data_IF_578402363645
#
_entry.id   IF_578402363645
#
_cell.length_a   1.000
_cell.length_b   1.000
_cell.length_c   1.000
_cell.angle_alpha   90.00
_cell.angle_beta   90.00
_cell.angle_gamma   90.00
#
_symmetry.space_group_name_H-M   'P 1'
#
loop_
_entity.id
_entity.type
_entity.pdbx_description
1 polymer ?
#
# COMPACT_ATOMS: atom_id res chain seq x y z
N UNK A 1 -12.52 7.82 14.91
CA UNK A 1 -10.71 7.66 14.00
C UNK A 1 -9.76 7.83 15.34
N UNK A 2 -9.05 7.18 15.09
CA UNK A 2 -7.91 7.43 15.73
C UNK A 2 -6.51 8.45 16.25
N UNK A 3 -6.63 8.68 17.42
CA UNK A 3 -5.65 9.72 17.48
C UNK A 3 -4.35 10.13 16.78
N UNK A 4 -3.65 8.98 16.49
CA UNK A 4 -2.43 8.35 16.48
C UNK A 4 -2.46 7.09 15.55
N UNK A 5 -0.96 7.12 14.92
CA UNK A 5 -1.03 6.24 13.67
C UNK A 5 -0.18 5.12 14.38
N UNK A 6 -1.03 4.11 13.56
CA UNK A 6 -0.86 3.03 14.56
C UNK A 6 0.45 2.37 14.27
N UNK A 7 1.20 1.88 13.24
CA UNK A 7 2.37 1.36 13.02
C UNK A 7 3.04 2.40 12.09
N UNK A 8 4.95 2.76 11.98
CA UNK A 8 5.38 3.48 11.40
C UNK A 8 6.51 2.88 11.16
N UNK A 9 6.80 2.39 9.93
CA UNK A 9 8.15 1.68 9.72
C UNK A 9 9.28 2.60 9.06
N UNK A 10 10.12 2.41 9.89
CA UNK A 10 11.68 3.19 9.51
C UNK A 10 13.08 2.29 8.27
N UNK A 11 12.80 2.30 7.00
CA UNK A 11 13.62 1.70 6.41
C UNK A 11 14.63 2.56 5.79
N UNK A 12 15.57 4.05 6.81
CA UNK A 12 16.73 4.70 6.73
C UNK A 12 18.27 3.65 6.87
N UNK A 13 18.10 2.80 7.60
CA UNK A 13 19.03 2.08 7.64
C UNK A 13 19.56 1.47 6.46
N UNK A 14 17.97 0.59 5.57
CA UNK A 14 18.29 -0.10 4.35
C UNK A 14 18.68 0.91 3.22
N UNK A 15 17.92 2.49 2.71
CA UNK A 15 18.97 3.07 2.31
C UNK A 15 20.09 3.60 2.32
N UNK A 16 20.95 3.67 3.92
CA UNK A 16 22.16 4.19 4.10
C UNK A 16 22.89 3.22 3.61
N UNK A 17 22.66 1.65 4.58
CA UNK A 17 23.85 0.67 4.05
C UNK A 17 23.66 -0.04 2.89
N UNK A 18 22.13 -0.42 2.13
CA UNK A 18 22.31 -1.00 0.45
C UNK A 18 21.70 -0.30 -0.50
N UNK A 19 21.97 1.11 0.21
CA UNK A 19 21.59 1.81 -1.62
C UNK A 19 19.99 1.75 -1.96
N UNK A 20 19.43 0.89 -0.86
CA UNK A 20 17.85 0.66 -1.31
C UNK A 20 17.24 1.63 -1.40
N UNK A 21 16.34 2.24 -2.83
CA UNK A 21 15.88 2.87 -2.87
C UNK A 21 14.28 2.46 -3.29
N UNK A 22 12.64 2.78 -3.16
CA UNK A 22 11.58 2.64 -3.57
C UNK A 22 11.60 3.24 -4.53
N UNK A 23 11.18 1.79 -5.50
CA UNK A 23 10.94 2.17 -7.19
C UNK A 23 9.89 2.73 -7.00
N UNK A 24 8.64 2.35 -6.33
CA UNK A 24 7.23 2.57 -6.17
C UNK A 24 6.72 3.45 -5.14
N UNK A 25 6.39 4.43 -5.11
CA UNK A 25 6.05 5.19 -3.71
C UNK A 25 4.92 5.65 -3.80
N UNK A 26 3.71 6.20 -2.50
CA UNK A 26 2.44 6.28 -2.43
C UNK A 26 2.02 7.70 -3.22
N UNK A 27 2.79 8.69 -3.28
CA UNK A 27 3.58 9.88 -3.98
C UNK A 27 2.89 9.42 -5.61
N UNK A 28 3.46 8.33 -6.24
CA UNK A 28 3.75 7.82 -7.31
C UNK A 28 1.96 7.72 -7.87
N UNK A 29 1.85 7.04 -6.94
CA UNK A 29 0.27 6.09 -7.09
C UNK A 29 -0.47 6.81 -7.10
N UNK A 30 -0.29 8.35 -6.20
CA UNK A 30 -1.78 9.50 -5.94
C UNK A 30 -1.59 10.66 -7.32
N UNK A 31 -0.38 10.75 -8.02
CA UNK A 31 -0.11 11.17 -9.08
C UNK A 31 -1.13 10.55 -10.20
N UNK A 32 -0.40 9.12 -10.20
CA UNK A 32 -1.18 8.34 -11.63
C UNK A 32 -2.69 8.62 -11.53
N UNK A 33 -3.26 8.21 -10.31
CA UNK A 33 -4.17 8.37 -9.92
C UNK A 33 -5.29 9.75 -10.28
N UNK A 34 -4.51 10.98 -9.72
CA UNK A 34 -5.04 11.93 -10.24
C UNK A 34 -5.23 12.09 -11.57
N UNK A 35 -4.21 11.73 -12.37
CA UNK A 35 -4.30 11.99 -13.74
C UNK A 35 -4.89 10.86 -14.51
N UNK A 36 -5.74 9.92 -13.81
CA UNK A 36 -6.69 9.35 -14.40
C UNK A 36 -5.72 7.50 -14.86
N UNK A 37 -4.44 7.48 -14.84
CA UNK A 37 -3.54 6.43 -15.30
C UNK A 37 -3.96 5.34 -14.43
N UNK A 38 -3.61 4.10 -14.86
CA UNK A 38 -3.26 3.01 -14.09
C UNK A 38 -2.11 3.44 -12.59
N UNK A 39 -2.68 3.37 -11.55
CA UNK A 39 -1.35 3.60 -10.42
C UNK A 39 -0.50 1.99 -9.92
N UNK A 40 -1.04 1.45 -10.65
CA UNK A 40 -0.41 0.06 -9.96
C UNK A 40 0.87 -0.29 -10.65
N UNK A 41 1.61 -0.74 -10.47
CA UNK A 41 2.60 -1.16 -10.64
C UNK A 41 2.58 -2.66 -11.59
N UNK A 42 3.24 -2.91 -12.78
CA UNK A 42 3.52 -4.01 -13.61
C UNK A 42 2.71 -5.38 -12.65
N UNK A 43 3.98 -5.48 -11.71
CA UNK A 43 4.35 -6.58 -10.72
C UNK A 43 2.51 -6.32 -10.22
N UNK A 44 1.94 -5.56 -9.34
CA UNK A 44 0.72 -5.50 -8.62
C UNK A 44 -0.40 -5.66 -9.80
N UNK A 45 -0.22 -5.81 -11.13
CA UNK A 45 -1.48 -5.86 -12.15
C UNK A 45 -0.99 -7.92 -11.95
N UNK A 46 0.31 -8.27 -12.42
CA UNK A 46 0.42 -9.45 -12.26
C UNK A 46 0.28 -10.13 -11.31
N UNK A 47 0.62 -10.55 -10.09
CA UNK A 47 0.01 -11.22 -9.01
C UNK A 47 -1.22 -10.28 -8.44
N UNK A 48 -1.99 -9.48 -8.59
CA UNK A 48 -3.10 -9.28 -8.33
C UNK A 48 -3.60 -9.17 -6.99
N UNK A 49 -5.03 -9.86 -6.66
CA UNK A 49 -4.98 -9.18 -4.84
C UNK A 49 -4.99 -10.53 -4.44
N UNK A 50 -3.94 -10.31 -3.03
CA UNK A 50 -3.95 -11.73 -2.26
C UNK A 50 -4.85 -11.57 -1.09
N UNK A 51 -5.89 -12.50 -0.85
CA UNK A 51 -6.01 -12.84 0.65
C UNK A 51 -4.80 -12.45 2.09
N UNK A 52 -5.51 -11.27 2.63
CA UNK A 52 -4.42 -11.26 3.67
C UNK A 52 -4.94 -12.19 5.04
N UNK A 53 -6.40 -12.69 5.10
CA UNK A 53 -7.07 -13.26 6.31
C UNK A 53 -7.63 -14.26 5.44
N UNK A 54 -7.87 -15.57 5.86
CA UNK A 54 -8.41 -16.53 5.38
C UNK A 54 -9.93 -16.26 5.27
N UNK A 55 -10.41 -15.61 6.35
CA UNK A 55 -11.87 -15.04 6.09
C UNK A 55 -12.35 -14.17 4.90
N UNK A 56 -13.51 -14.39 4.17
CA UNK A 56 -13.85 -13.45 3.38
C UNK A 56 -14.77 -12.48 3.93
N UNK A 57 -14.71 -11.53 4.46
CA UNK A 57 -15.51 -10.63 4.53
C UNK A 57 -16.37 -9.69 3.40
N UNK A 58 -17.67 -9.41 3.41
CA UNK A 58 -19.13 -9.23 3.16
C UNK A 58 -18.29 -7.90 2.39
N UNK A 59 -17.79 -6.90 3.44
CA UNK A 59 -17.18 -5.54 3.41
C UNK A 59 -15.42 -5.51 2.37
N UNK A 60 -15.32 -6.46 1.93
CA UNK A 60 -13.95 -6.26 1.50
C UNK A 60 -12.71 -6.90 2.26
N UNK A 61 -11.88 -6.77 1.78
CA UNK A 61 -11.00 -7.39 2.28
C UNK A 61 -10.11 -6.82 4.06
N UNK A 62 -10.67 -5.92 4.30
CA UNK A 62 -10.92 -5.59 5.31
C UNK A 62 -12.12 -5.00 6.15
N UNK A 63 -12.83 -5.55 7.31
CA UNK A 63 -14.14 -4.77 7.61
C UNK A 63 -13.86 -3.48 8.51
N UNK A 64 -13.52 -2.44 7.73
CA UNK A 64 -13.89 -1.39 8.83
C UNK A 64 -15.22 -0.74 9.06
N UNK A 65 -15.03 -1.16 10.41
CA UNK A 65 -16.30 -0.47 11.13
C UNK A 65 -16.43 0.78 10.56
N UNK A 66 -17.99 1.34 10.15
CA UNK A 66 -18.04 2.36 9.84
C UNK A 66 -18.02 3.25 11.04
N UNK A 67 -18.14 4.34 10.54
CA UNK A 67 -17.87 6.09 11.35
C UNK A 67 -19.24 6.00 12.41
#
# INVERSE_FOLDING_TARGET
>A
MFQTIGRVYDNSRAREILGWEPRYNFEDAINRLSEGKDYRSKLAREIGLKGYHEDEFEDGPYPVKGF
#
